data_IF_369676790743
#
_entry.id   IF_369676790743
#
_cell.length_a   1.000
_cell.length_b   1.000
_cell.length_c   1.000
_cell.angle_alpha   90.00
_cell.angle_beta   90.00
_cell.angle_gamma   90.00
#
_symmetry.space_group_name_H-M   'P 1'
#
loop_
_entity.id
_entity.type
_entity.pdbx_description
1 polymer ?
#
# COMPACT_ATOMS: atom_id res chain seq x y z
N UNK A 1 2.74 -0.83 -33.36
CA UNK A 1 1.33 -0.46 -32.51
C UNK A 1 1.71 -0.68 -31.11
N UNK A 2 1.56 0.59 -30.57
CA UNK A 2 2.22 1.25 -29.41
C UNK A 2 0.93 0.13 -28.48
N UNK A 3 1.22 0.22 -27.39
CA UNK A 3 0.61 -0.81 -25.97
C UNK A 3 0.01 0.20 -25.14
N UNK A 4 -1.29 -0.19 -25.64
CA UNK A 4 -2.60 1.06 -24.99
C UNK A 4 -2.89 0.35 -23.73
N UNK A 5 -2.91 -1.05 -23.96
CA UNK A 5 -3.79 -1.80 -21.98
C UNK A 5 -2.38 -2.54 -21.37
N UNK A 6 -2.11 -2.21 -20.18
CA UNK A 6 -1.52 -2.64 -19.24
C UNK A 6 -2.26 -3.37 -18.08
N UNK A 7 -1.69 -4.80 -18.33
CA UNK A 7 -2.27 -5.46 -17.36
C UNK A 7 -0.86 -5.85 -15.88
N UNK A 8 0.16 -5.53 -16.20
CA UNK A 8 1.13 -5.43 -15.09
C UNK A 8 1.70 -4.89 -14.59
N UNK A 9 1.41 -3.41 -14.51
CA UNK A 9 1.94 -2.57 -14.08
C UNK A 9 3.01 -1.62 -15.32
N UNK A 10 4.08 -0.67 -15.11
CA UNK A 10 4.69 -0.50 -15.84
C UNK A 10 6.23 -0.58 -14.95
N UNK A 11 6.41 -1.14 -14.11
CA UNK A 11 7.90 -2.03 -13.54
C UNK A 11 8.37 -1.20 -12.53
N UNK A 12 7.41 0.02 -12.58
CA UNK A 12 8.31 0.95 -11.27
C UNK A 12 7.88 0.14 -9.61
N UNK A 13 7.73 -0.55 -9.36
CA UNK A 13 7.50 -0.91 -7.88
C UNK A 13 8.39 -0.79 -7.30
N UNK A 14 9.99 -1.04 -7.42
CA UNK A 14 11.06 -0.75 -6.67
C UNK A 14 11.26 0.58 -6.28
N UNK A 15 11.30 1.43 -7.68
CA UNK A 15 11.38 2.92 -7.57
C UNK A 15 10.69 3.53 -6.56
N UNK A 16 9.03 3.23 -6.67
CA UNK A 16 8.13 4.01 -6.01
C UNK A 16 7.90 2.82 -4.53
N UNK A 17 8.25 1.90 -4.07
CA UNK A 17 8.35 1.48 -3.06
C UNK A 17 8.70 2.11 -1.49
N UNK A 18 9.45 2.95 -1.91
CA UNK A 18 10.07 3.68 -0.64
C UNK A 18 8.57 4.60 -0.22
N UNK A 19 8.09 5.33 -1.15
CA UNK A 19 6.82 6.38 -1.01
C UNK A 19 5.79 5.76 -0.43
N UNK A 20 5.70 4.35 -0.94
CA UNK A 20 4.66 3.58 -0.66
C UNK A 20 4.72 3.04 0.70
N UNK A 21 5.84 3.08 1.10
CA UNK A 21 6.08 2.49 2.17
C UNK A 21 6.46 3.69 3.42
N UNK A 22 6.76 4.78 3.13
CA UNK A 22 6.72 6.10 3.99
C UNK A 22 5.23 6.06 4.45
N UNK A 23 4.24 5.91 3.86
CA UNK A 23 2.47 6.38 3.77
C UNK A 23 1.93 4.57 4.74
N UNK A 24 2.62 3.84 4.30
CA UNK A 24 2.04 2.52 5.32
C UNK A 24 2.67 2.13 6.29
N UNK A 25 3.65 1.94 6.61
CA UNK A 25 4.89 1.52 7.72
C UNK A 25 4.75 1.92 8.71
N UNK A 26 4.62 0.94 9.81
CA UNK A 26 4.59 1.75 11.35
C UNK A 26 5.57 1.14 12.15
N UNK A 27 6.23 1.64 12.55
CA UNK A 27 7.37 1.01 13.82
C UNK A 27 6.57 0.63 14.95
N UNK A 28 5.46 1.09 15.39
CA UNK A 28 5.02 0.07 16.37
C UNK A 28 4.62 -0.94 16.01
N UNK A 29 3.65 -1.65 15.07
CA UNK A 29 3.11 -2.90 14.51
C UNK A 29 4.51 -3.54 14.82
N UNK A 30 5.86 -3.38 13.66
CA UNK A 30 7.08 -3.98 13.62
C UNK A 30 7.65 -4.52 15.39
N UNK A 31 7.44 -3.41 15.59
CA UNK A 31 7.89 -4.14 17.20
C UNK A 31 7.07 -4.79 17.80
N UNK A 32 5.50 -5.13 17.84
CA UNK A 32 4.66 -5.63 18.44
C UNK A 32 4.77 -7.19 17.75
N UNK A 33 4.73 -7.20 16.00
CA UNK A 33 5.06 -8.53 15.68
C UNK A 33 6.80 -9.15 16.05
N UNK A 34 7.71 -7.99 15.76
CA UNK A 34 8.86 -8.79 16.91
C UNK A 34 8.66 -9.64 17.97
N UNK A 35 7.81 -9.26 18.83
CA UNK A 35 7.33 -9.89 19.99
C UNK A 35 6.73 -10.86 20.13
N UNK A 36 6.36 -11.75 19.09
CA UNK A 36 5.29 -12.73 18.84
C UNK A 36 3.80 -12.15 19.28
N UNK A 37 3.62 -10.90 18.17
CA UNK A 37 1.88 -10.15 18.44
C UNK A 37 1.83 -10.04 19.58
N UNK A 38 2.07 -10.05 20.61
CA UNK A 38 2.00 -9.75 21.59
C UNK A 38 2.79 -8.40 22.42
N UNK A 39 2.54 -7.44 22.95
CA UNK A 39 3.48 -6.39 23.63
C UNK A 39 2.33 -5.85 25.15
N UNK A 40 3.32 -5.67 25.78
CA UNK A 40 3.15 -4.79 26.98
C UNK A 40 3.72 -3.46 27.24
N UNK A 41 2.33 -2.21 27.44
CA UNK A 41 2.57 -1.26 27.62
C UNK A 41 2.01 -0.97 29.15
N UNK A 42 3.02 -0.77 30.22
CA UNK A 42 2.33 -0.73 31.18
C UNK A 42 1.51 -1.92 31.90
N UNK A 43 0.29 -1.02 32.12
CA UNK A 43 -1.05 -2.18 32.34
C UNK A 43 -1.83 -2.65 31.30
N UNK A 44 -1.44 -2.03 30.07
CA UNK A 44 -1.76 -2.36 28.71
C UNK A 44 -1.59 -3.62 27.93
N UNK A 45 -1.94 -4.91 27.48
CA UNK A 45 -1.58 -5.82 27.36
C UNK A 45 -2.20 -5.60 25.27
N UNK A 46 -1.32 -5.61 24.36
CA UNK A 46 -2.00 -5.21 23.16
C UNK A 46 -1.77 -6.79 22.40
N UNK A 47 -2.73 -7.47 22.02
CA UNK A 47 -2.79 -8.13 21.13
C UNK A 47 -2.61 -7.74 19.66
N UNK A 48 -2.07 -8.51 18.37
CA UNK A 48 -2.17 -7.91 17.68
C UNK A 48 -2.08 -9.41 16.52
N UNK A 49 -3.81 -8.91 15.59
CA UNK A 49 -3.56 -10.45 14.68
C UNK A 49 -2.22 -10.51 14.05
N UNK A 50 -2.48 -11.80 13.95
CA UNK A 50 -1.42 -12.53 12.79
C UNK A 50 -1.73 -11.84 11.16
N UNK A 51 -2.28 -12.16 10.89
CA UNK A 51 -3.00 -11.48 9.40
C UNK A 51 -3.67 -10.30 9.65
N UNK A 52 -3.33 -9.39 8.85
CA UNK A 52 -4.39 -8.07 9.05
C UNK A 52 -3.10 -6.62 7.88
N UNK A 53 -4.06 -6.35 7.90
CA UNK A 53 -3.82 -4.98 6.47
C UNK A 53 -4.05 -5.30 5.41
N UNK A 54 -3.25 -4.62 4.24
CA UNK A 54 -3.98 -5.01 2.87
C UNK A 54 -3.71 -6.48 2.20
N UNK A 55 -5.06 -6.66 1.82
CA UNK A 55 -4.64 -8.27 0.53
C UNK A 55 -3.71 -7.81 -0.82
N UNK A 56 -3.68 -8.59 -0.75
CA UNK A 56 -2.70 -8.94 -2.76
C UNK A 56 -3.40 -7.97 -3.78
N UNK A 57 -4.79 -7.96 -3.68
CA UNK A 57 -5.76 -7.41 -4.68
C UNK A 57 -5.00 -5.39 -4.11
N UNK A 58 -5.34 -4.71 -2.59
CA UNK A 58 -5.26 -3.80 -2.43
C UNK A 58 -3.98 -3.29 -2.69
N UNK A 59 -2.41 -4.26 -2.55
CA UNK A 59 -1.35 -3.41 -2.72
C UNK A 59 -1.12 -3.57 -4.18
N UNK A 60 -1.71 -4.56 -5.04
CA UNK A 60 -1.23 -4.36 -6.53
C UNK A 60 -2.08 -2.99 -7.07
N UNK A 61 -3.35 -2.72 -6.54
CA UNK A 61 -4.15 -1.41 -7.15
C UNK A 61 -3.29 -0.21 -6.52
N UNK A 62 -2.90 -0.32 -5.57
CA UNK A 62 -2.66 1.40 -4.87
C UNK A 62 -0.73 1.01 -5.91
N UNK A 63 -0.07 0.16 -6.23
CA UNK A 63 0.88 -0.63 -6.90
C UNK A 63 0.64 0.53 -8.51
N UNK A 64 -0.34 0.12 -9.04
CA UNK A 64 -0.79 0.67 -10.11
C UNK A 64 -1.23 2.24 -9.96
N UNK A 65 -1.68 2.80 -9.24
CA UNK A 65 -2.05 3.96 -9.06
C UNK A 65 -0.95 4.70 -8.99
N UNK A 66 -0.02 4.44 -7.85
CA UNK A 66 1.43 5.25 -7.69
C UNK A 66 2.30 5.09 -9.18
N UNK A 67 2.48 3.98 -10.10
CA UNK A 67 3.06 3.82 -10.95
C UNK A 67 2.61 4.50 -12.24
N UNK A 68 0.79 4.63 -12.26
CA UNK A 68 0.43 5.35 -13.26
C UNK A 68 0.01 7.14 -13.04
N UNK A 69 0.37 7.61 -12.26
CA UNK A 69 1.05 8.78 -11.63
C UNK A 69 2.51 9.42 -12.01
N UNK A 70 3.01 8.14 -11.83
CA UNK A 70 4.79 8.61 -11.89
C UNK A 70 4.68 8.58 -13.41
N UNK A 71 3.91 7.36 -14.68
CA UNK A 71 4.44 7.05 -16.01
C UNK A 71 4.19 8.42 -16.59
N UNK A 72 2.85 8.88 -16.00
CA UNK A 72 2.06 10.19 -17.22
C UNK A 72 1.61 11.19 -16.17
N UNK A 73 2.88 12.14 -15.90
CA UNK A 73 2.71 13.01 -14.68
C UNK A 73 1.43 14.27 -15.76
N UNK A 74 2.02 14.27 -16.75
CA UNK A 74 1.15 15.28 -17.79
C UNK A 74 -0.29 15.27 -18.00
N UNK A 75 -0.61 13.81 -17.62
CA UNK A 75 -2.22 13.32 -17.84
C UNK A 75 -3.32 13.26 -16.70
N UNK A 76 -4.39 13.78 -17.24
CA UNK A 76 -5.21 13.28 -15.99
C UNK A 76 -5.61 12.43 -16.38
N UNK A 77 -5.71 11.24 -15.27
CA UNK A 77 -5.62 10.23 -14.76
C UNK A 77 -7.58 10.01 -14.08
N UNK A 78 -7.98 8.96 -14.61
CA UNK A 78 -9.58 9.31 -14.47
C UNK A 78 -9.62 7.40 -13.68
N UNK A 79 -10.23 7.70 -12.29
CA UNK A 79 -10.74 5.97 -11.45
C UNK A 79 -12.22 6.50 -11.76
N UNK A 80 -12.90 4.37 -12.15
CA UNK A 80 -14.04 4.80 -12.33
C UNK A 80 -14.79 4.88 -10.71
N UNK A 81 -14.71 4.62 -9.64
CA UNK A 81 -14.59 5.30 -8.28
C UNK A 81 -13.94 5.09 -7.33
N UNK A 82 -14.15 4.95 -5.99
CA UNK A 82 -12.86 4.60 -5.26
C UNK A 82 -11.53 3.68 -5.05
N UNK A 83 -10.54 3.80 -5.06
CA UNK A 83 -9.30 2.81 -5.59
C UNK A 83 -9.37 1.26 -4.32
N UNK A 84 -9.97 2.26 -3.05
CA UNK A 84 -10.57 0.72 -2.13
C UNK A 84 -11.14 1.88 -0.99
N UNK A 85 -12.01 1.52 -0.41
CA UNK A 85 -12.81 1.98 0.63
C UNK A 85 -11.87 2.09 2.06
N UNK A 86 -11.01 3.25 1.28
CA UNK A 86 -10.17 3.57 2.37
C UNK A 86 -9.91 5.27 2.45
N UNK A 87 -10.74 6.13 2.64
CA UNK A 87 -10.42 7.57 2.26
C UNK A 87 -9.05 8.32 2.79
N UNK A 88 -7.87 7.53 2.90
CA UNK A 88 -6.70 7.73 3.18
C UNK A 88 -6.07 7.39 2.41
N UNK A 89 -6.28 6.30 1.27
CA UNK A 89 -5.58 5.64 0.10
C UNK A 89 -6.63 6.50 -0.80
N UNK A 90 -7.21 6.81 -1.30
CA UNK A 90 -7.93 8.05 -2.31
C UNK A 90 -7.63 9.12 -1.91
#
# INVERSE_FOLDING_TARGET
MEQTYFRKGFGLKKELRPLIDSDYQSALVERIRSRGYTDQFGDITVHLAKEFGFCYGVDRAIDYAYETVHHFPERRIHLLGELIHNPHVN
#
